data_IF_047241544402
#
_entry.id   IF_047241544402
#
_cell.length_a   1.000
_cell.length_b   1.000
_cell.length_c   1.000
_cell.angle_alpha   90.00
_cell.angle_beta   90.00
_cell.angle_gamma   90.00
#
_symmetry.space_group_name_H-M   'P 1'
#
loop_
_entity.id
_entity.type
_entity.pdbx_description
1 polymer ?
#
# COMPACT_ATOMS: atom_id res chain seq x y z
N UNK A 1 32.07 50.00 14.78
CA UNK A 1 32.71 48.93 14.58
C UNK A 1 32.08 48.17 14.09
N UNK A 2 31.83 47.36 12.90
CA UNK A 2 30.35 46.81 12.08
C UNK A 2 31.40 45.21 11.97
N UNK A 3 30.63 44.47 12.66
CA UNK A 3 31.17 42.97 12.44
C UNK A 3 30.34 42.61 11.16
N UNK A 4 31.23 42.09 9.90
CA UNK A 4 29.99 41.56 8.86
C UNK A 4 30.47 40.36 9.24
N UNK A 5 29.34 39.53 9.46
CA UNK A 5 29.03 38.30 8.99
C UNK A 5 29.69 37.56 7.73
N UNK A 6 30.09 36.71 7.79
CA UNK A 6 30.73 36.25 6.67
C UNK A 6 29.55 35.26 6.28
N UNK A 7 28.97 34.75 4.70
CA UNK A 7 28.26 33.89 4.66
C UNK A 7 28.73 32.76 3.95
N UNK A 8 29.29 31.85 4.39
CA UNK A 8 29.95 30.82 4.03
C UNK A 8 29.13 29.99 2.86
N UNK A 9 28.91 30.09 1.28
CA UNK A 9 29.02 29.61 0.69
C UNK A 9 28.98 27.86 0.11
N UNK A 10 28.39 27.14 0.58
CA UNK A 10 27.80 26.36 0.15
C UNK A 10 28.60 25.35 -1.13
N UNK A 11 29.44 24.09 -0.87
CA UNK A 11 29.98 23.69 -2.40
C UNK A 11 29.12 23.04 -3.29
N UNK A 12 28.98 23.41 -4.58
CA UNK A 12 27.95 23.41 -5.79
C UNK A 12 29.04 21.91 -6.08
N UNK A 13 28.22 20.71 -5.65
CA UNK A 13 28.49 19.31 -6.33
C UNK A 13 27.30 18.58 -5.89
N UNK A 14 26.30 18.64 -6.54
CA UNK A 14 24.92 17.70 -6.86
C UNK A 14 25.26 17.79 -8.31
N UNK A 15 25.69 16.48 -8.00
CA UNK A 15 25.71 15.29 -9.32
C UNK A 15 24.36 15.11 -10.27
N UNK A 16 24.73 15.49 -11.03
CA UNK A 16 23.40 15.24 -12.60
C UNK A 16 23.30 14.01 -12.61
N UNK A 17 21.94 13.57 -12.15
CA UNK A 17 21.65 12.30 -12.69
C UNK A 17 20.13 11.99 -11.87
N UNK A 18 19.45 13.23 -11.79
CA UNK A 18 17.85 12.84 -11.39
C UNK A 18 17.16 14.05 -12.07
N UNK A 19 17.43 14.19 -12.94
CA UNK A 19 16.55 15.44 -13.58
C UNK A 19 15.36 14.85 -14.17
N UNK A 20 14.42 14.86 -13.07
CA UNK A 20 13.08 14.43 -13.56
C UNK A 20 13.03 15.17 -14.60
N UNK A 21 12.78 14.92 -16.31
CA UNK A 21 12.02 15.66 -17.00
C UNK A 21 10.78 16.43 -16.40
N UNK A 22 10.69 17.77 -17.07
CA UNK A 22 9.80 18.74 -16.02
C UNK A 22 8.61 18.81 -17.42
N UNK A 23 8.34 17.00 -18.00
CA UNK A 23 7.62 17.07 -19.13
C UNK A 23 6.40 16.04 -18.59
N UNK A 24 6.07 15.35 -17.79
CA UNK A 24 5.15 14.60 -17.52
C UNK A 24 4.40 14.75 -15.64
N UNK A 25 3.68 16.04 -16.23
CA UNK A 25 2.41 16.03 -14.78
C UNK A 25 1.39 15.18 -15.50
N UNK A 26 1.30 13.89 -14.59
CA UNK A 26 0.33 13.59 -15.00
C UNK A 26 0.47 11.76 -14.95
N UNK A 27 1.28 11.17 -14.61
CA UNK A 27 1.70 10.16 -14.77
C UNK A 27 2.15 9.56 -12.90
N UNK A 28 1.37 8.76 -12.81
CA UNK A 28 1.54 8.31 -11.06
C UNK A 28 3.36 7.13 -11.48
N UNK A 29 3.90 7.47 -10.10
CA UNK A 29 4.59 6.34 -10.27
C UNK A 29 4.11 5.10 -9.83
N UNK A 30 4.77 3.95 -10.29
CA UNK A 30 4.07 2.70 -10.11
C UNK A 30 5.24 1.87 -9.14
N UNK A 31 4.58 1.18 -8.45
CA UNK A 31 5.55 0.81 -7.18
C UNK A 31 4.65 -0.61 -6.68
N UNK A 32 5.60 -1.38 -6.64
CA UNK A 32 5.32 -2.98 -6.60
C UNK A 32 5.41 -3.45 -5.00
N UNK A 33 4.85 -4.21 -4.40
CA UNK A 33 5.66 -4.41 -2.85
C UNK A 33 5.04 -5.41 -2.66
N UNK A 34 6.08 -5.99 -1.38
CA UNK A 34 5.62 -7.78 -0.94
C UNK A 34 5.50 -7.29 0.54
N UNK A 35 4.10 -7.48 1.32
CA UNK A 35 4.30 -8.26 2.12
C UNK A 35 4.27 -9.65 2.48
N UNK A 36 5.94 -10.07 2.71
CA UNK A 36 6.54 -11.08 3.30
C UNK A 36 6.32 -11.54 4.56
N UNK A 37 5.46 -13.03 4.82
CA UNK A 37 5.31 -12.97 5.70
C UNK A 37 6.11 -14.37 6.02
N UNK A 38 6.27 -14.36 7.29
CA UNK A 38 7.04 -16.02 7.81
C UNK A 38 6.02 -16.89 7.94
N UNK A 39 6.85 -18.25 8.75
CA UNK A 39 5.74 -19.03 9.32
C UNK A 39 5.47 -19.01 10.64
N UNK A 40 5.83 -18.05 11.52
CA UNK A 40 5.55 -16.68 12.70
C UNK A 40 4.49 -16.00 12.39
N UNK A 41 3.83 -15.56 11.43
CA UNK A 41 3.18 -14.92 10.99
C UNK A 41 3.26 -13.46 11.15
N UNK A 42 5.12 -13.19 10.70
CA UNK A 42 5.60 -11.48 11.20
C UNK A 42 5.99 -11.43 9.83
N UNK A 43 6.00 -10.45 9.58
CA UNK A 43 5.66 -9.19 8.31
C UNK A 43 7.05 -8.59 8.06
N UNK A 44 7.84 -8.68 7.09
CA UNK A 44 8.74 -8.20 6.74
C UNK A 44 8.84 -7.00 6.20
N UNK A 45 9.72 -5.83 7.17
CA UNK A 45 9.70 -4.57 6.38
C UNK A 45 10.78 -3.84 6.51
N UNK A 46 11.03 -2.80 5.57
CA UNK A 46 12.48 -2.54 5.25
C UNK A 46 12.38 -1.06 5.40
N UNK A 47 13.76 -0.75 6.31
CA UNK A 47 13.93 0.93 6.66
C UNK A 47 14.54 1.82 5.46
N UNK A 48 13.95 2.83 4.93
CA UNK A 48 14.69 3.62 3.35
C UNK A 48 15.87 3.94 4.06
N UNK A 49 16.57 3.69 3.16
CA UNK A 49 18.53 4.26 3.78
C UNK A 49 18.95 5.40 3.41
N UNK A 50 19.61 5.92 4.00
CA UNK A 50 20.25 7.46 3.74
C UNK A 50 20.32 8.21 2.43
N UNK A 51 19.74 9.60 2.47
CA UNK A 51 19.91 9.57 0.57
C UNK A 51 18.79 9.03 0.06
N UNK A 52 18.02 8.86 0.34
CA UNK A 52 16.32 8.43 -0.52
C UNK A 52 15.65 9.45 -0.22
N UNK A 53 14.22 9.75 -0.76
CA UNK A 53 13.29 10.42 -0.40
C UNK A 53 12.49 9.56 0.81
N UNK A 54 12.31 10.66 1.72
CA UNK A 54 11.72 9.88 3.33
C UNK A 54 12.66 8.59 3.68
N UNK A 55 13.91 8.97 3.95
CA UNK A 55 15.08 8.26 3.85
C UNK A 55 14.27 8.14 6.52
N UNK A 56 14.40 6.56 6.82
CA UNK A 56 15.03 6.60 8.05
C UNK A 56 13.04 5.91 8.01
N UNK A 57 11.98 6.19 7.40
CA UNK A 57 10.97 5.52 7.43
C UNK A 57 10.84 4.18 7.04
N UNK A 58 9.44 3.45 7.62
CA UNK A 58 9.75 1.70 7.25
C UNK A 58 8.48 1.69 6.72
N UNK A 59 9.05 0.69 5.38
CA UNK A 59 8.23 0.61 4.25
C UNK A 59 8.36 -0.89 4.15
N UNK A 60 7.41 -1.88 3.14
CA UNK A 60 7.10 -2.86 2.44
C UNK A 60 8.02 -3.31 1.46
N UNK A 61 8.97 -4.11 1.36
CA UNK A 61 9.99 -4.04 0.46
C UNK A 61 9.70 -4.42 -1.28
N UNK A 62 10.02 -3.59 -1.79
CA UNK A 62 9.58 -3.39 -3.45
C UNK A 62 10.20 -2.24 -3.81
N UNK A 63 9.89 -1.84 -5.13
CA UNK A 63 10.46 -0.96 -5.99
C UNK A 63 9.61 -0.19 -7.38
N UNK A 64 10.17 0.33 -7.92
CA UNK A 64 9.04 0.86 -9.19
C UNK A 64 9.59 -0.58 -10.61
N UNK A 65 7.86 -0.29 -10.82
CA UNK A 65 8.24 -0.53 -12.10
C UNK A 65 8.59 -0.20 -13.54
N UNK A 66 9.10 -1.03 -13.93
CA UNK A 66 9.49 -0.46 -15.47
C UNK A 66 8.62 -0.52 -16.42
N UNK A 67 9.16 0.33 -17.28
CA UNK A 67 7.72 0.54 -18.28
C UNK A 67 7.18 -0.60 -19.01
N UNK A 68 6.10 -0.55 -19.43
CA UNK A 68 5.48 -1.99 -19.38
C UNK A 68 5.37 -3.19 -18.96
N UNK A 69 6.42 -3.41 -18.02
CA UNK A 69 6.59 -4.27 -16.61
C UNK A 69 5.36 -5.15 -16.01
N UNK A 70 5.38 -5.99 -16.21
CA UNK A 70 3.99 -6.68 -15.66
C UNK A 70 4.54 -6.57 -14.21
N UNK A 71 3.19 -6.61 -13.35
CA UNK A 71 3.44 -6.37 -11.90
C UNK A 71 4.07 -7.53 -10.78
N UNK A 72 3.73 -8.66 -11.01
CA UNK A 72 3.92 -10.00 -10.38
C UNK A 72 5.38 -9.91 -11.07
N UNK A 73 5.75 -9.84 -12.28
CA UNK A 73 7.55 -9.94 -12.64
C UNK A 73 7.82 -8.95 -12.09
N UNK A 74 8.06 -7.60 -12.00
CA UNK A 74 8.58 -6.54 -11.44
C UNK A 74 8.66 -6.97 -9.52
N UNK A 75 7.58 -7.63 -9.09
CA UNK A 75 7.38 -8.12 -7.57
C UNK A 75 8.81 -8.91 -7.59
N UNK A 76 8.73 -9.67 -8.29
CA UNK A 76 10.18 -11.07 -8.12
C UNK A 76 11.12 -10.30 -8.33
N UNK A 77 11.40 -9.55 -9.23
CA UNK A 77 12.45 -8.74 -9.68
C UNK A 77 13.10 -7.95 -8.33
N UNK A 78 12.26 -7.08 -7.73
CA UNK A 78 12.48 -6.01 -6.66
C UNK A 78 12.44 -6.99 -5.74
N UNK A 79 12.32 -7.98 -4.97
CA UNK A 79 12.37 -8.85 -3.82
C UNK A 79 13.94 -9.27 -4.15
N UNK A 80 13.93 -10.05 -5.38
CA UNK A 80 15.48 -10.83 -5.68
C UNK A 80 16.05 -10.11 -5.52
N UNK A 81 16.13 -8.19 -6.34
CA UNK A 81 17.29 -6.92 -5.87
C UNK A 81 17.44 -7.08 -4.66
N UNK A 82 16.46 -6.88 -3.96
CA UNK A 82 16.54 -6.11 -3.04
C UNK A 82 16.66 -6.54 -1.42
N UNK A 83 16.09 -7.80 -1.31
CA UNK A 83 16.54 -8.77 -0.34
C UNK A 83 16.74 -10.16 -0.38
N UNK A 84 17.26 -10.45 -1.48
CA UNK A 84 17.42 -11.79 -2.17
C UNK A 84 16.58 -13.29 -1.78
N UNK A 85 15.35 -12.89 -1.97
CA UNK A 85 14.15 -13.56 -2.25
C UNK A 85 13.51 -14.91 -3.50
N UNK A 86 13.46 -15.71 -3.72
CA UNK A 86 12.81 -16.14 -4.84
C UNK A 86 11.23 -16.29 -4.57
N UNK A 87 10.49 -15.74 -5.35
CA UNK A 87 8.97 -15.82 -4.64
C UNK A 87 8.28 -16.61 -5.54
N UNK A 88 7.45 -17.43 -4.74
CA UNK A 88 6.22 -18.08 -5.35
C UNK A 88 4.73 -18.08 -5.10
N UNK A 89 3.78 -18.32 -5.95
CA UNK A 89 2.42 -17.68 -5.77
C UNK A 89 1.94 -16.65 -4.67
N UNK A 90 2.98 -15.37 -5.15
CA UNK A 90 2.13 -14.05 -4.76
C UNK A 90 0.92 -13.76 -4.63
N UNK A 91 0.11 -13.17 -4.12
CA UNK A 91 -1.08 -13.39 -4.00
C UNK A 91 -1.67 -11.41 -4.29
N UNK A 92 -2.58 -10.82 -4.70
CA UNK A 92 -2.29 -9.36 -4.53
C UNK A 92 -3.39 -9.38 -3.49
N UNK A 93 -2.95 -8.08 -2.33
CA UNK A 93 -3.71 -7.48 -1.48
C UNK A 93 -4.44 -6.17 -1.31
N UNK A 94 -4.05 -5.11 -1.78
CA UNK A 94 -5.05 -4.05 -2.39
C UNK A 94 -4.11 -3.43 -3.51
N UNK A 95 -4.98 -2.55 -3.91
CA UNK A 95 -3.70 -0.97 -4.83
C UNK A 95 -4.70 0.13 -4.17
N UNK A 96 -3.56 1.05 -4.31
CA UNK A 96 -3.74 2.16 -3.78
C UNK A 96 -3.40 3.67 -4.35
N UNK A 97 -3.68 4.79 -4.36
CA UNK A 97 -2.93 5.66 -5.45
C UNK A 97 -2.76 6.49 -3.90
N UNK A 98 -1.37 7.09 -3.49
CA UNK A 98 -0.53 7.99 -2.34
C UNK A 98 -0.57 9.42 -3.33
N UNK A 99 -0.85 10.50 -2.52
CA UNK A 99 -0.14 11.53 -3.28
C UNK A 99 1.06 12.17 -2.09
N UNK A 100 2.06 12.62 -2.42
CA UNK A 100 3.24 13.30 -2.18
C UNK A 100 3.73 14.27 -2.36
N UNK A 101 4.50 15.17 -1.73
CA UNK A 101 4.84 16.31 -2.52
C UNK A 101 5.48 16.52 -3.45
N UNK A 102 6.50 15.44 -4.09
CA UNK A 102 7.08 15.02 -4.91
C UNK A 102 6.44 14.52 -5.68
N UNK A 103 5.05 13.87 -5.71
CA UNK A 103 4.59 13.01 -7.23
C UNK A 103 3.07 12.14 -6.48
N UNK A 104 2.62 11.61 -7.59
CA UNK A 104 1.48 10.22 -7.26
C UNK A 104 2.39 8.83 -7.16
N UNK A 105 2.36 8.42 -5.92
CA UNK A 105 2.66 6.82 -6.07
C UNK A 105 1.20 5.68 -6.50
N UNK A 106 1.35 5.13 -7.41
CA UNK A 106 0.19 4.15 -7.55
C UNK A 106 0.99 2.52 -6.42
N UNK A 107 0.66 2.12 -5.69
CA UNK A 107 1.33 0.94 -4.84
C UNK A 107 0.29 0.08 -5.13
N UNK A 108 0.80 -0.91 -5.53
CA UNK A 108 0.45 -2.48 -5.83
C UNK A 108 1.18 -3.48 -4.66
N UNK A 109 0.24 -3.64 -3.95
CA UNK A 109 1.05 -4.77 -2.86
C UNK A 109 0.34 -6.16 -2.82
N UNK A 110 1.12 -6.89 -2.53
CA UNK A 110 1.12 -8.26 -3.04
C UNK A 110 1.53 -8.98 -1.55
N UNK A 111 0.81 -10.48 -1.19
CA UNK A 111 0.94 -11.02 0.07
C UNK A 111 2.00 -12.13 -0.55
N UNK A 112 3.16 -12.69 0.31
CA UNK A 112 4.19 -13.38 -0.05
C UNK A 112 4.53 -14.18 1.07
N UNK A 113 3.97 -15.69 1.05
CA UNK A 113 4.18 -16.28 2.13
C UNK A 113 5.25 -17.87 1.42
N UNK A 114 5.20 -17.80 0.10
CA UNK A 114 5.82 -19.10 -0.13
C UNK A 114 7.14 -18.36 -1.10
N UNK A 115 8.59 -18.32 -0.64
CA UNK A 115 9.43 -18.18 -1.04
C UNK A 115 10.82 -18.65 -0.69
N UNK A 116 11.79 -18.96 -1.53
CA UNK A 116 12.99 -19.42 -1.20
C UNK A 116 14.26 -18.07 -0.88
N UNK A 117 14.70 -18.56 0.09
CA UNK A 117 15.97 -17.72 0.44
C UNK A 117 15.92 -17.09 1.69
N UNK A 118 16.98 -16.64 2.69
CA UNK A 118 16.22 -15.78 3.75
C UNK A 118 16.90 -14.31 3.38
N UNK A 119 16.11 -13.18 3.70
CA UNK A 119 16.18 -12.19 3.89
C UNK A 119 17.33 -11.29 3.82
N UNK A 120 17.53 -10.60 3.26
CA UNK A 120 19.04 -10.22 2.87
C UNK A 120 18.91 -8.35 2.88
N UNK A 121 19.58 -7.54 3.86
CA UNK A 121 19.38 -6.29 3.13
C UNK A 121 20.68 -5.73 2.06
N UNK A 122 20.17 -6.07 1.23
CA UNK A 122 21.09 -6.16 0.00
C UNK A 122 21.34 -4.76 -0.52
N UNK A 123 20.64 -3.78 -0.76
CA UNK A 123 20.66 -2.44 -0.07
C UNK A 123 21.01 -1.67 0.66
N UNK A 124 21.86 -2.09 1.93
CA UNK A 124 21.91 -1.58 3.21
C UNK A 124 20.77 -0.84 3.56
N UNK A 125 20.01 -1.27 3.53
CA UNK A 125 18.85 -1.07 4.18
C UNK A 125 18.75 -2.07 5.56
N UNK A 126 18.10 -1.38 6.56
CA UNK A 126 18.28 -2.41 7.91
C UNK A 126 16.14 -3.26 7.67
N UNK A 127 16.26 -4.33 7.80
CA UNK A 127 15.21 -5.60 7.98
C UNK A 127 14.83 -5.45 9.15
N UNK A 128 13.75 -5.54 9.13
CA UNK A 128 13.30 -6.20 10.35
C UNK A 128 11.98 -7.02 10.28
N UNK A 129 11.71 -7.93 10.87
CA UNK A 129 10.24 -8.52 10.92
C UNK A 129 9.24 -8.10 12.37
N UNK A 130 8.50 -7.64 11.69
CA UNK A 130 7.42 -7.48 12.96
C UNK A 130 6.01 -8.54 12.92
N UNK A 131 5.45 -8.72 14.33
CA UNK A 131 4.28 -8.97 15.08
C UNK A 131 3.23 -7.75 13.97
N UNK A 132 2.03 -8.56 14.00
CA UNK A 132 1.07 -7.83 13.75
C UNK A 132 0.75 -6.08 14.57
N UNK A 133 1.04 -6.34 15.83
CA UNK A 133 0.74 -5.46 16.89
C UNK A 133 1.76 -4.72 17.05
N UNK A 134 3.27 -5.10 16.61
CA UNK A 134 4.19 -3.77 16.37
C UNK A 134 4.34 -3.22 15.16
N UNK A 135 3.27 -4.12 14.06
CA UNK A 135 3.61 -3.28 12.82
C UNK A 135 2.60 -1.87 12.95
N UNK A 136 1.43 -2.61 13.46
CA UNK A 136 0.59 -0.96 13.85
C UNK A 136 1.34 -0.19 14.56
N UNK A 137 2.75 -0.34 15.36
CA UNK A 137 2.77 0.67 15.95
C UNK A 137 4.04 1.27 15.56
N UNK A 138 4.53 0.69 14.37
CA UNK A 138 5.63 1.31 13.98
C UNK A 138 5.04 2.09 13.03
N UNK A 139 6.28 3.50 12.44
CA UNK A 139 6.03 4.51 11.79
C UNK A 139 6.45 4.22 10.48
N UNK A 140 5.24 3.56 10.11
CA UNK A 140 5.60 3.09 8.49
C UNK A 140 5.16 4.40 7.98
N UNK A 141 5.45 4.32 6.54
CA UNK A 141 5.48 5.41 5.57
C UNK A 141 3.80 5.80 4.88
N UNK A 142 3.43 6.79 4.71
CA UNK A 142 1.94 6.99 4.38
C UNK A 142 1.33 5.87 3.65
N UNK A 143 1.99 6.09 2.40
CA UNK A 143 1.50 4.86 1.93
C UNK A 143 1.17 3.43 1.78
N UNK A 144 2.14 3.10 2.84
CA UNK A 144 2.21 1.57 3.58
C UNK A 144 1.26 1.67 4.99
N UNK A 145 0.45 2.68 5.23
CA UNK A 145 -0.58 2.15 6.82
C UNK A 145 -1.66 1.56 6.43
N UNK A 146 -2.41 1.60 4.96
CA UNK A 146 -3.50 1.19 4.47
C UNK A 146 -3.29 -0.53 4.53
N UNK A 147 -1.86 -0.92 4.29
CA UNK A 147 -1.93 -2.36 3.91
C UNK A 147 -1.94 -2.91 5.67
N UNK A 148 -1.32 -2.18 6.89
CA UNK A 148 -1.46 -2.77 8.09
C UNK A 148 -3.16 -3.03 8.02
N UNK A 149 -3.51 -2.08 7.79
CA UNK A 149 -5.51 -2.71 8.02
C UNK A 149 -5.56 -3.68 6.69
N UNK A 150 -5.23 -3.41 5.48
CA UNK A 150 -5.86 -4.96 4.57
C UNK A 150 -4.95 -6.33 5.36
N UNK A 151 -4.00 -6.16 5.85
CA UNK A 151 -3.39 -7.61 6.44
C UNK A 151 -4.25 -8.03 7.71
N UNK A 152 -5.11 -7.18 8.14
CA UNK A 152 -5.83 -7.81 9.75
C UNK A 152 -7.56 -7.80 9.31
N UNK A 153 -7.84 -8.00 7.84
CA UNK A 153 -8.86 -8.23 6.96
C UNK A 153 -8.99 -10.03 5.94
N UNK A 154 -9.88 -10.30 6.33
CA UNK A 154 -10.00 -11.35 5.35
C UNK A 154 -10.12 -11.49 4.25
N UNK A 155 -9.91 -12.02 2.96
CA UNK A 155 -10.19 -11.86 1.79
C UNK A 155 -11.52 -11.99 1.60
N UNK A 156 -12.54 -12.71 2.36
CA UNK A 156 -13.76 -12.68 1.95
C UNK A 156 -14.39 -12.51 3.28
N UNK A 157 -15.17 -10.85 3.39
CA UNK A 157 -16.10 -10.79 4.33
C UNK A 157 -17.46 -11.09 4.63
N UNK A 158 -17.79 -12.25 5.27
CA UNK A 158 -19.18 -13.09 5.59
C UNK A 158 -19.85 -12.89 6.33
N UNK A 159 -19.62 -11.72 7.22
CA UNK A 159 -20.64 -11.04 8.40
C UNK A 159 -20.18 -9.43 8.38
N UNK A 160 -21.08 -8.78 8.52
CA UNK A 160 -21.17 -7.28 8.78
C UNK A 160 -20.39 -7.14 9.80
N UNK A 161 -20.33 -7.94 11.26
CA UNK A 161 -19.16 -7.12 12.52
C UNK A 161 -18.85 -8.34 13.13
N UNK A 162 -17.68 -8.26 13.44
CA UNK A 162 -16.69 -9.40 13.92
C UNK A 162 -15.93 -9.28 15.28
N UNK A 163 -14.96 -9.72 15.89
CA UNK A 163 -14.55 -9.22 16.62
C UNK A 163 -13.13 -8.03 16.26
N UNK A 164 -13.27 -8.36 14.94
CA UNK A 164 -12.06 -7.17 14.51
C UNK A 164 -12.18 -6.14 13.70
N UNK A 165 -13.73 -6.04 12.75
CA UNK A 165 -14.37 -5.00 11.91
C UNK A 165 -15.58 -5.26 12.29
N UNK A 166 -16.02 -4.15 11.95
CA UNK A 166 -17.83 -3.74 11.46
C UNK A 166 -18.11 -2.81 10.33
N UNK A 167 -18.88 -3.46 9.32
CA UNK A 167 -19.37 -2.61 8.41
C UNK A 167 -20.68 -2.06 8.51
N UNK A 168 -20.84 -0.87 8.36
CA UNK A 168 -22.38 -0.27 8.43
C UNK A 168 -22.13 0.94 7.10
N UNK A 169 -23.73 1.41 7.29
CA UNK A 169 -23.95 2.59 6.37
C UNK A 169 -23.17 3.59 6.99
N UNK A 170 -22.34 4.85 5.67
CA UNK A 170 -21.82 5.50 5.80
C UNK A 170 -22.19 6.40 7.23
N UNK A 171 -23.42 6.74 8.03
CA UNK A 171 -24.21 7.33 9.07
C UNK A 171 -23.67 7.03 10.54
N UNK A 172 -23.08 5.63 10.38
CA UNK A 172 -22.69 5.10 11.71
C UNK A 172 -21.61 5.14 12.62
N UNK A 173 -21.00 6.07 13.29
CA UNK A 173 -19.54 6.04 13.70
C UNK A 173 -19.70 5.47 15.04
N UNK A 174 -18.68 4.32 15.20
CA UNK A 174 -18.72 3.20 16.28
C UNK A 174 -17.18 3.75 17.07
N UNK A 175 -17.29 3.86 17.95
CA UNK A 175 -16.58 4.65 19.51
C UNK A 175 -15.64 3.22 19.92
N UNK A 176 -15.69 1.78 19.42
CA UNK A 176 -14.74 1.07 19.18
C UNK A 176 -13.48 0.74 18.56
N UNK A 177 -12.49 0.25 19.20
CA UNK A 177 -11.11 -0.17 18.52
C UNK A 177 -11.12 -0.91 17.19
N UNK A 178 -12.23 -1.66 16.81
CA UNK A 178 -12.83 -1.69 15.48
C UNK A 178 -12.77 -1.32 14.51
N UNK A 179 -12.32 -2.33 13.01
CA UNK A 179 -12.41 -1.57 12.04
C UNK A 179 -13.00 -1.15 11.29
N UNK A 180 -13.10 -0.34 10.77
CA UNK A 180 -14.68 0.68 10.52
C UNK A 180 -14.66 0.22 9.12
N UNK A 181 -15.62 -1.15 8.64
CA UNK A 181 -15.84 -0.67 6.96
C UNK A 181 -17.07 0.46 6.59
N UNK A 182 -17.22 0.31 5.73
CA UNK A 182 -18.13 1.22 5.31
C UNK A 182 -18.84 1.06 3.70
N UNK A 183 -20.00 0.52 3.75
CA UNK A 183 -20.69 0.18 2.27
C UNK A 183 -20.78 1.65 1.24
N UNK A 184 -20.72 1.64 -0.09
CA UNK A 184 -20.58 2.51 -0.63
C UNK A 184 -21.39 2.04 -1.76
N UNK A 185 -21.92 3.08 -3.12
CA UNK A 185 -22.66 2.31 -4.32
C UNK A 185 -21.88 3.11 -5.28
N UNK A 186 -21.28 4.07 -4.91
CA UNK A 186 -20.49 5.41 -5.86
C UNK A 186 -19.19 5.48 -5.55
N UNK A 187 -18.02 5.57 -6.18
CA UNK A 187 -16.73 6.50 -6.15
C UNK A 187 -17.32 7.77 -5.37
N UNK A 188 -18.41 8.49 -5.34
CA UNK A 188 -18.56 9.83 -4.59
C UNK A 188 -18.82 9.60 -2.96
N UNK A 189 -19.47 8.41 -3.11
CA UNK A 189 -19.88 7.63 -1.62
C UNK A 189 -18.60 7.43 -0.71
N UNK A 190 -17.97 6.13 -2.22
CA UNK A 190 -16.66 5.80 -1.20
C UNK A 190 -15.30 6.94 -0.60
N UNK A 191 -15.46 8.05 -1.51
CA UNK A 191 -14.15 9.37 -1.48
C UNK A 191 -15.08 10.13 0.17
N UNK A 192 -16.12 10.06 0.18
CA UNK A 192 -17.14 10.77 1.29
C UNK A 192 -16.70 10.30 2.98
N UNK A 193 -16.59 8.32 2.73
CA UNK A 193 -16.52 7.23 3.44
C UNK A 193 -15.24 7.44 4.12
N UNK A 194 -14.15 8.11 2.83
CA UNK A 194 -12.40 7.65 3.67
C UNK A 194 -12.32 8.85 3.71
N UNK A 195 -12.73 10.31 3.56
CA UNK A 195 -12.57 11.11 4.18
C UNK A 195 -13.31 11.51 5.65
N UNK A 196 -14.36 10.40 5.90
CA UNK A 196 -15.32 10.51 7.53
C UNK A 196 -14.25 9.66 7.95
N UNK A 197 -13.38 8.78 7.58
CA UNK A 197 -12.09 8.05 8.45
C UNK A 197 -12.84 6.16 8.73
N UNK A 198 -13.18 5.82 7.12
CA UNK A 198 -13.12 4.56 7.44
C UNK A 198 -11.91 3.98 6.75
N UNK A 199 -11.86 2.84 7.35
CA UNK A 199 -10.49 2.34 7.13
C UNK A 199 -10.65 1.06 6.30
N UNK A 200 -11.81 0.44 5.71
CA UNK A 200 -11.68 0.10 4.25
C UNK A 200 -13.20 0.20 3.76
N UNK A 201 -13.53 -0.02 2.76
CA UNK A 201 -14.78 -0.01 1.92
C UNK A 201 -15.71 -1.42 1.68
N UNK A 202 -16.87 -1.18 1.31
CA UNK A 202 -17.47 -2.10 1.02
C UNK A 202 -18.52 -1.89 -0.66
N UNK A 203 -18.26 -2.17 -1.69
CA UNK A 203 -18.81 -1.77 -2.93
C UNK A 203 -19.97 -2.59 -3.45
N UNK A 204 -21.24 -2.34 -2.72
CA UNK A 204 -22.58 -2.35 -3.24
C UNK A 204 -22.90 -2.21 -4.35
N UNK A 205 -23.89 -2.93 -5.44
CA UNK A 205 -24.23 -2.84 -6.44
C UNK A 205 -23.86 -3.48 -7.53
N UNK A 206 -24.21 -2.94 -9.05
CA UNK A 206 -23.61 -3.15 -10.02
C UNK A 206 -22.66 -2.21 -10.75
N UNK A 207 -21.35 -2.47 -10.79
CA UNK A 207 -20.60 -1.39 -10.86
C UNK A 207 -19.59 -2.40 -12.58
N UNK A 208 -19.21 -1.46 -13.46
CA UNK A 208 -18.37 -2.40 -14.73
C UNK A 208 -16.83 -2.38 -14.00
N UNK A 209 -15.97 -3.40 -14.62
CA UNK A 209 -14.64 -3.43 -13.90
C UNK A 209 -14.10 -2.19 -14.14
N UNK A 210 -13.96 -1.26 -15.34
CA UNK A 210 -13.91 -0.33 -15.10
C UNK A 210 -13.63 0.85 -14.03
N UNK A 211 -14.96 0.70 -13.66
CA UNK A 211 -15.36 1.64 -12.29
C UNK A 211 -15.09 1.13 -11.05
N UNK A 212 -14.83 -0.50 -11.12
CA UNK A 212 -14.62 -0.69 -10.20
C UNK A 212 -12.69 -0.56 -9.96
N UNK A 213 -12.04 -1.00 -10.93
CA UNK A 213 -10.59 -0.42 -10.56
C UNK A 213 -10.47 0.65 -10.75
N UNK A 214 -10.94 2.01 -11.10
CA UNK A 214 -10.79 3.32 -10.91
C UNK A 214 -11.58 3.94 -9.61
N UNK A 215 -11.88 3.21 -8.68
CA UNK A 215 -12.71 3.17 -7.42
C UNK A 215 -11.27 2.62 -6.82
N UNK A 216 -10.92 1.10 -6.70
CA UNK A 216 -9.75 1.46 -6.14
C UNK A 216 -8.48 1.80 -6.41
N UNK A 217 -8.00 2.54 -7.09
CA UNK A 217 -6.90 3.51 -7.85
C UNK A 217 -7.15 4.81 -6.72
N UNK A 218 -8.61 5.46 -6.83
CA UNK A 218 -8.92 6.87 -6.39
C UNK A 218 -9.08 6.70 -4.57
N UNK A 219 -8.87 5.34 -4.33
CA UNK A 219 -8.99 5.49 -3.07
C UNK A 219 -8.01 4.83 -2.05
N UNK A 220 -7.11 5.13 -1.15
CA UNK A 220 -6.33 5.11 -0.09
C UNK A 220 -6.85 4.12 1.31
N UNK A 221 -7.80 3.43 1.23
CA UNK A 221 -7.89 2.49 1.49
C UNK A 221 -8.37 0.91 0.95
N UNK A 222 -8.68 -0.17 1.91
CA UNK A 222 -9.02 -1.69 1.20
C UNK A 222 -10.06 -1.22 0.41
N UNK A 223 -10.63 -2.05 -0.48
CA UNK A 223 -11.62 -2.10 -1.21
C UNK A 223 -12.10 -3.46 -1.37
N UNK A 224 -13.33 -3.79 -0.85
CA UNK A 224 -13.99 -5.09 -1.27
C UNK A 224 -15.40 -4.74 -2.20
N UNK A 225 -15.57 -6.01 -3.35
CA UNK A 225 -16.64 -5.87 -4.09
C UNK A 225 -17.79 -7.15 -3.70
N UNK A 226 -19.16 -6.96 -3.95
CA UNK A 226 -19.74 -7.72 -4.34
C UNK A 226 -20.08 -8.61 -5.66
N UNK A 227 -20.36 -9.78 -5.57
CA UNK A 227 -21.01 -10.49 -6.80
C UNK A 227 -19.80 -10.40 -8.03
N UNK A 228 -18.36 -10.75 -7.83
CA UNK A 228 -17.55 -11.28 -8.40
C UNK A 228 -16.73 -12.45 -7.53
N UNK A 229 -16.08 -13.03 -8.53
CA UNK A 229 -15.15 -14.46 -7.79
C UNK A 229 -13.93 -13.48 -7.55
N UNK A 230 -12.94 -14.51 -6.43
CA UNK A 230 -11.86 -13.58 -5.83
C UNK A 230 -11.08 -12.66 -6.89
N UNK A 231 -10.63 -13.88 -7.59
CA UNK A 231 -9.74 -13.54 -8.55
C UNK A 231 -9.52 -12.66 -9.48
N UNK A 232 -10.90 -12.42 -10.31
CA UNK A 232 -11.88 -11.21 -10.39
C UNK A 232 -11.80 -9.85 -9.88
N UNK A 233 -12.03 -9.58 -8.80
CA UNK A 233 -11.88 -8.79 -7.73
C UNK A 233 -10.35 -8.05 -8.12
N UNK A 234 -9.28 -9.49 -7.61
CA UNK A 234 -8.02 -8.90 -6.99
C UNK A 234 -7.33 -8.21 -8.60
N UNK A 235 -7.77 -8.72 -9.95
CA UNK A 235 -7.50 -8.29 -11.19
C UNK A 235 -7.78 -6.86 -11.12
N UNK A 236 -9.19 -6.28 -10.80
CA UNK A 236 -9.45 -5.04 -10.70
C UNK A 236 -8.83 -3.95 -9.68
N UNK A 237 -7.96 -4.67 -8.78
CA UNK A 237 -7.56 -4.29 -7.73
C UNK A 237 -7.91 -4.27 -5.88
N UNK A 238 -9.20 -4.52 -6.42
CA UNK A 238 -9.96 -4.84 -5.37
C UNK A 238 -9.27 -5.43 -3.54
N UNK A 239 -9.23 -5.42 -2.56
CA UNK A 239 -8.71 -6.08 -1.51
C UNK A 239 -9.17 -8.13 -1.39
N UNK A 240 -10.59 -8.23 -2.01
CA UNK A 240 -11.06 -9.07 -1.41
C UNK A 240 -12.38 -8.90 -1.91
N UNK A 241 -13.12 -10.08 -1.35
CA UNK A 241 -14.97 -10.05 -1.93
C UNK A 241 -15.88 -9.93 -0.74
N UNK A 242 -16.90 -8.81 -0.85
CA UNK A 242 -17.89 -8.96 0.35
C UNK A 242 -19.43 -9.52 0.03
N UNK A 243 -19.50 -10.78 1.13
CA UNK A 243 -20.34 -11.58 0.62
C UNK A 243 -20.97 -11.13 2.12
N UNK A 244 -21.12 -10.00 2.04
CA UNK A 244 -22.19 -9.79 3.69
C UNK A 244 -23.60 -9.58 2.86
N UNK A 245 -24.87 -10.14 3.86
CA UNK A 245 -26.25 -10.24 3.60
C UNK A 245 -26.30 -8.65 3.73
N UNK A 246 -27.68 -8.16 2.97
CA UNK A 246 -28.17 -6.93 2.77
C UNK A 246 -29.07 -6.59 4.53
#
# INVERSE_FOLDING_TARGET
MRVRTQVQALPRHFAASERLSSDRLGSAIHVVAGAVIDAEDRVLIAQRPPGKHLAGGWEFPGGKLRLGEDRRVGLTRELREEIGIEISTPRPLLRLRHTYPFGQVSLDVWVVRHYLGEPQALDGQALRWCTQGELESTELLPADKPVVVALRLPERLIQASTSHYRVADASVRTADSLLRGVFCTSRREAEQAVAAGADFLVLRGVASDGEISALCAAVSVPVYVRGLALEDAWALGASGIGEIAD
#
